data_IF_566191854085
#
_entry.id   IF_566191854085
#
_cell.length_a   1.000
_cell.length_b   1.000
_cell.length_c   1.000
_cell.angle_alpha   90.00
_cell.angle_beta   90.00
_cell.angle_gamma   90.00
#
_symmetry.space_group_name_H-M   'P 1'
#
loop_
_entity.id
_entity.type
_entity.pdbx_description
1 polymer ?
#
# COMPACT_ATOMS: atom_id res chain seq x y z
N UNK A 1 5.71 2.63 -8.48
CA UNK A 1 5.25 3.69 -9.03
C UNK A 1 5.47 4.99 -8.79
N UNK A 2 6.50 5.12 -7.84
CA UNK A 2 6.86 7.16 -7.50
C UNK A 2 7.37 7.69 -8.50
N UNK A 3 7.71 7.32 -9.54
CA UNK A 3 8.46 7.78 -9.92
C UNK A 3 7.76 8.31 -11.32
N UNK A 4 6.43 7.56 -11.83
CA UNK A 4 5.67 8.37 -12.96
C UNK A 4 4.41 8.99 -12.10
N UNK A 5 4.10 8.47 -10.73
CA UNK A 5 3.06 9.27 -9.66
C UNK A 5 3.16 10.59 -8.86
N UNK A 6 5.01 10.61 -8.62
CA UNK A 6 5.23 11.70 -7.47
C UNK A 6 4.60 11.34 -6.13
N UNK A 7 3.63 10.14 -6.10
CA UNK A 7 3.15 9.47 -4.60
C UNK A 7 4.26 8.80 -3.43
N UNK A 8 3.58 8.30 -2.66
CA UNK A 8 4.36 7.83 -1.62
C UNK A 8 4.07 6.38 -1.70
N UNK A 9 4.66 4.92 -1.85
CA UNK A 9 4.43 3.83 -1.99
C UNK A 9 4.43 3.23 -0.33
N UNK A 10 4.06 2.13 -0.04
CA UNK A 10 3.95 1.02 0.65
C UNK A 10 4.04 -0.06 0.02
N UNK A 11 4.65 -1.23 1.16
CA UNK A 11 5.16 -2.62 0.54
C UNK A 11 4.57 -3.44 1.70
N UNK A 12 4.16 -4.46 1.07
CA UNK A 12 3.74 -5.72 1.99
C UNK A 12 3.86 -6.55 1.20
N UNK A 13 4.79 -7.46 2.68
CA UNK A 13 5.08 -9.13 1.92
C UNK A 13 3.49 -9.77 2.59
N UNK A 14 2.71 -10.65 1.88
CA UNK A 14 1.87 -10.78 2.49
C UNK A 14 1.64 -11.72 3.36
N UNK A 15 2.75 -12.57 3.60
CA UNK A 15 3.21 -13.59 4.87
C UNK A 15 2.93 -12.31 5.86
N UNK A 16 3.59 -11.52 6.07
CA UNK A 16 4.02 -10.98 7.39
C UNK A 16 3.14 -9.25 7.33
N UNK A 17 1.60 -9.50 6.65
CA UNK A 17 0.86 -8.46 6.17
C UNK A 17 -0.29 -8.31 7.77
N UNK A 18 -0.80 -7.52 8.36
CA UNK A 18 -1.25 -6.91 9.29
C UNK A 18 -2.95 -7.37 9.10
N UNK A 19 -3.26 -8.16 9.79
CA UNK A 19 -4.38 -8.47 10.45
C UNK A 19 -5.94 -7.57 9.54
N UNK A 20 -5.55 -6.24 9.45
CA UNK A 20 -6.56 -5.33 9.20
C UNK A 20 -5.99 -4.75 7.49
N UNK A 21 -5.42 -5.72 7.03
CA UNK A 21 -4.61 -5.31 5.84
C UNK A 21 -5.83 -5.30 4.34
N UNK A 22 -6.43 -5.68 4.70
CA UNK A 22 -8.35 -5.51 4.43
C UNK A 22 -8.88 -3.80 4.08
N UNK A 23 -8.54 -3.96 5.19
CA UNK A 23 -9.24 -2.06 5.90
C UNK A 23 -8.03 -1.48 5.14
N UNK A 24 -6.96 -1.59 5.17
CA UNK A 24 -6.06 -0.67 4.46
C UNK A 24 -6.18 -0.54 3.28
N UNK A 25 -6.41 -2.00 2.41
CA UNK A 25 -6.55 -2.03 1.21
C UNK A 25 -7.46 -0.99 0.27
N UNK A 26 -8.94 -1.44 1.24
CA UNK A 26 -10.16 -0.75 1.14
C UNK A 26 -9.60 1.03 1.37
N UNK A 27 -9.34 1.68 2.39
CA UNK A 27 -9.19 3.04 2.71
C UNK A 27 -8.13 3.13 1.67
N UNK A 28 -7.55 2.61 1.41
CA UNK A 28 -6.22 3.13 0.01
C UNK A 28 -6.54 3.34 -1.42
N UNK A 29 -7.75 2.51 -1.68
CA UNK A 29 -8.57 2.53 -3.32
C UNK A 29 -9.71 3.11 -3.42
N UNK A 30 -10.53 3.40 -1.69
CA UNK A 30 -11.36 4.98 -1.81
C UNK A 30 -10.62 6.10 -1.66
N UNK A 31 -9.65 6.40 -1.31
CA UNK A 31 -8.29 7.50 -1.49
C UNK A 31 -7.79 7.34 -2.75
N UNK A 32 -8.56 6.41 -4.31
CA UNK A 32 -7.60 6.36 -5.15
C UNK A 32 -6.03 6.19 -4.95
N UNK A 33 -5.98 5.56 -4.52
CA UNK A 33 -4.42 4.73 -4.17
C UNK A 33 -4.07 3.70 -5.15
N UNK A 34 -3.21 3.75 -6.05
CA UNK A 34 -2.86 2.27 -7.03
C UNK A 34 -2.01 1.44 -6.46
N UNK A 35 -3.32 0.15 -6.41
CA UNK A 35 -2.32 -0.60 -5.92
C UNK A 35 -2.27 -1.91 -6.62
N UNK A 36 -0.96 -2.14 -6.99
CA UNK A 36 -0.39 -3.44 -7.78
C UNK A 36 0.03 -4.53 -6.33
N UNK A 37 0.08 -5.50 -7.17
CA UNK A 37 0.32 -7.07 -6.28
C UNK A 37 0.85 -8.14 -7.10
N UNK A 38 1.55 -9.22 -6.44
CA UNK A 38 2.48 -9.81 -7.30
C UNK A 38 2.65 -11.01 -6.59
N UNK A 39 3.11 -12.14 -7.38
CA UNK A 39 2.77 -13.63 -7.19
C UNK A 39 5.20 -14.13 -7.21
N UNK A 40 5.26 -14.18 -5.91
CA UNK A 40 6.88 -14.66 -6.54
C UNK A 40 7.41 -15.92 -7.11
N UNK A 41 7.56 -15.94 -8.12
CA UNK A 41 8.35 -16.90 -8.98
C UNK A 41 10.10 -17.81 -8.06
N UNK A 42 9.58 -18.86 -7.77
CA UNK A 42 10.43 -19.35 -6.60
C UNK A 42 12.13 -19.67 -7.16
N UNK A 43 12.09 -19.97 -9.03
CA UNK A 43 13.14 -19.56 -9.67
C UNK A 43 13.05 -19.00 -10.20
N UNK A 44 13.74 -18.10 -10.84
CA UNK A 44 14.34 -17.10 -11.65
C UNK A 44 14.33 -17.80 -12.95
N UNK A 45 14.07 -18.94 -13.74
CA UNK A 45 13.69 -19.00 -14.65
C UNK A 45 12.00 -19.28 -15.01
N UNK A 46 11.49 -19.65 -14.18
CA UNK A 46 9.88 -19.39 -14.50
C UNK A 46 9.15 -18.19 -14.06
N UNK A 47 9.73 -17.07 -14.41
CA UNK A 47 8.95 -15.50 -14.66
C UNK A 47 7.50 -15.94 -15.94
N UNK A 48 6.45 -15.50 -14.93
CA UNK A 48 5.21 -15.43 -16.39
C UNK A 48 4.73 -17.09 -16.27
N UNK A 49 4.93 -18.02 -15.20
CA UNK A 49 4.53 -19.39 -15.14
C UNK A 49 3.07 -19.48 -15.04
N UNK A 50 2.33 -19.72 -15.84
CA UNK A 50 1.03 -20.13 -15.62
C UNK A 50 0.46 -21.42 -14.73
N UNK A 51 -0.61 -21.28 -13.53
CA UNK A 51 -0.80 -22.01 -12.33
C UNK A 51 -2.30 -22.63 -12.83
N UNK A 52 -2.01 -23.81 -11.92
CA UNK A 52 -3.26 -24.56 -12.03
C UNK A 52 -4.76 -23.69 -11.54
N UNK A 53 -4.47 -23.01 -11.32
CA UNK A 53 -5.96 -22.26 -10.38
C UNK A 53 -6.27 -20.68 -11.75
N UNK A 54 -5.24 -20.83 -12.60
CA UNK A 54 -4.77 -19.40 -13.58
C UNK A 54 -4.01 -18.54 -13.67
N UNK A 55 -3.99 -18.34 -12.36
CA UNK A 55 -2.77 -17.37 -12.37
C UNK A 55 -1.10 -17.48 -12.30
N UNK A 56 -0.88 -16.39 -12.87
CA UNK A 56 0.50 -16.76 -13.35
C UNK A 56 1.39 -15.88 -12.25
N UNK A 57 2.70 -16.62 -12.19
CA UNK A 57 3.77 -16.30 -11.45
C UNK A 57 4.86 -15.54 -11.80
N UNK A 58 5.51 -14.44 -11.05
CA UNK A 58 6.66 -13.70 -11.27
C UNK A 58 5.99 -12.77 -12.37
N UNK A 59 4.63 -12.18 -12.12
CA UNK A 59 3.54 -11.30 -12.94
C UNK A 59 3.08 -10.19 -11.49
N UNK A 60 3.22 -9.11 -12.38
CA UNK A 60 2.62 -8.23 -11.95
C UNK A 60 1.12 -8.20 -12.11
N UNK A 61 -0.01 -7.85 -10.91
CA UNK A 61 -1.66 -7.60 -11.13
C UNK A 61 -1.76 -6.15 -10.64
N UNK A 62 -2.69 -5.83 -11.49
CA UNK A 62 -3.49 -4.17 -10.82
C UNK A 62 -4.83 -4.61 -9.84
N UNK A 63 -4.93 -4.35 -8.75
CA UNK A 63 -5.42 -4.08 -8.03
C UNK A 63 -7.16 -2.97 -8.22
N UNK A 64 -8.31 -3.69 -8.82
CA UNK A 64 -9.06 -2.71 -9.07
C UNK A 64 -10.32 -2.22 -8.78
N UNK A 65 -10.69 -3.33 -7.43
CA UNK A 65 -11.77 -3.48 -6.53
C UNK A 65 -11.39 -4.22 -5.43
N UNK A 66 -11.78 -3.32 -4.07
CA UNK A 66 -11.59 -3.66 -2.90
C UNK A 66 -13.22 -3.63 -2.22
N UNK A 67 -13.99 -4.68 -1.92
CA UNK A 67 -15.47 -4.56 -1.26
C UNK A 67 -16.17 -5.46 -0.81
N UNK A 68 -16.85 -5.43 -0.05
CA UNK A 68 -17.41 -6.56 1.06
C UNK A 68 -18.94 -6.47 0.53
N UNK A 69 -19.45 -8.27 0.28
CA UNK A 69 -20.93 -8.24 0.15
C UNK A 69 -21.21 -9.39 0.75
N UNK A 70 -22.47 -9.28 0.72
CA UNK A 70 -23.59 -10.44 2.15
C UNK A 70 -23.41 -11.99 1.10
N UNK A 71 -22.80 -13.04 1.35
CA UNK A 71 -23.23 -14.23 0.95
C UNK A 71 -23.90 -15.14 1.60
N UNK A 72 -24.70 -15.32 1.65
CA UNK A 72 -25.79 -16.66 2.74
C UNK A 72 -25.91 -16.22 4.09
N UNK A 73 -25.74 -15.01 4.11
CA UNK A 73 -25.82 -13.84 5.28
C UNK A 73 -24.64 -13.63 6.19
N UNK A 74 -23.41 -14.20 5.57
CA UNK A 74 -22.04 -13.99 6.22
C UNK A 74 -21.72 -12.84 5.06
N UNK A 75 -21.05 -11.95 5.74
CA UNK A 75 -19.83 -10.90 5.27
C UNK A 75 -19.06 -11.68 4.47
N UNK A 76 -18.64 -11.39 3.01
CA UNK A 76 -17.43 -11.91 2.78
C UNK A 76 -16.58 -10.50 2.15
N UNK A 77 -15.46 -10.68 2.46
CA UNK A 77 -14.36 -9.45 1.89
C UNK A 77 -13.96 -10.31 0.14
N UNK A 78 -14.17 -9.07 -1.01
CA UNK A 78 -13.55 -9.49 -2.20
C UNK A 78 -12.56 -8.25 -2.72
N UNK A 79 -11.50 -9.07 -3.38
CA UNK A 79 -10.68 -8.00 -4.19
C UNK A 79 -10.69 -8.60 -5.78
N UNK A 80 -11.12 -7.36 -6.07
CA UNK A 80 -10.98 -7.36 -7.87
C UNK A 80 -9.65 -7.17 -8.51
N UNK A 81 -9.32 -8.38 -9.00
CA UNK A 81 -8.04 -8.11 -9.89
C UNK A 81 -7.59 -7.95 -11.21
N UNK A 82 -6.95 -7.51 -11.91
CA UNK A 82 -6.68 -7.31 -12.97
C UNK A 82 -5.13 -7.82 -13.64
N UNK A 83 -5.04 -8.80 -14.77
CA UNK A 83 -3.87 -8.90 -15.40
C UNK A 83 -3.52 -8.22 -16.65
N UNK A 84 -2.77 -7.57 -16.57
CA UNK A 84 -2.28 -6.35 -17.85
C UNK A 84 -2.34 -6.91 -19.15
N UNK A 85 -2.27 -8.41 -19.03
CA UNK A 85 -2.71 -8.83 -20.25
C UNK A 85 -3.72 -9.10 -21.09
N UNK A 86 -4.88 -8.67 -20.30
CA UNK A 86 -6.19 -8.64 -20.76
C UNK A 86 -6.71 -10.10 -21.18
N UNK A 87 -6.42 -11.15 -20.54
CA UNK A 87 -6.64 -12.41 -20.88
C UNK A 87 -6.18 -13.30 -19.73
N UNK A 88 -6.12 -14.43 -19.21
CA UNK A 88 -6.00 -15.77 -18.09
C UNK A 88 -6.35 -14.69 -16.61
N UNK A 89 -7.47 -15.91 -16.59
CA UNK A 89 -7.98 -15.71 -14.95
C UNK A 89 -8.33 -16.58 -14.04
N UNK A 90 -8.70 -15.91 -12.84
CA UNK A 90 -8.57 -16.38 -11.71
C UNK A 90 -9.89 -18.24 -12.23
N UNK A 91 -9.89 -18.97 -11.96
CA UNK A 91 -11.00 -19.99 -11.97
C UNK A 91 -11.46 -20.71 -10.77
N UNK A 92 -11.20 -20.10 -9.65
CA UNK A 92 -11.45 -20.29 -8.47
C UNK A 92 -13.17 -20.03 -8.06
N UNK A 93 -13.00 -19.97 -6.41
CA UNK A 93 -14.53 -19.06 -5.79
C UNK A 93 -14.30 -17.46 -6.76
N UNK A 94 -15.45 -16.71 -6.57
CA UNK A 94 -15.81 -15.84 -7.45
C UNK A 94 -15.01 -15.47 -8.55
N UNK A 95 -14.61 -16.19 -9.75
CA UNK A 95 -13.96 -16.17 -10.60
C UNK A 95 -15.43 -15.45 -11.60
N UNK A 96 -15.76 -15.09 -12.85
CA UNK A 96 -16.43 -14.97 -13.40
C UNK A 96 -17.04 -15.52 -14.16
N UNK A 97 -17.05 -16.96 -14.02
CA UNK A 97 -18.06 -17.71 -13.99
C UNK A 97 -18.45 -18.67 -12.75
N UNK A 98 -17.86 -18.11 -11.50
CA UNK A 98 -18.53 -18.74 -10.38
C UNK A 98 -19.61 -18.91 -9.92
N UNK A 99 -19.87 -19.97 -9.56
CA UNK A 99 -21.48 -20.67 -8.92
C UNK A 99 -22.18 -19.51 -7.49
N UNK A 100 -21.18 -18.91 -7.16
CA UNK A 100 -20.88 -17.91 -6.54
C UNK A 100 -21.87 -16.67 -6.23
N UNK A 101 -21.43 -16.53 -7.80
CA UNK A 101 -22.61 -15.66 -8.11
C UNK A 101 -24.41 -15.77 -8.02
N UNK A 102 -24.32 -16.38 -8.62
CA UNK A 102 -25.52 -17.20 -8.95
C UNK A 102 -26.60 -16.65 -7.81
N UNK A 103 -25.88 -16.80 -6.36
CA UNK A 103 -26.51 -16.25 -4.96
C UNK A 103 -26.74 -15.07 -5.11
N UNK A 104 -26.13 -13.71 -5.82
CA UNK A 104 -26.02 -12.43 -5.72
C UNK A 104 -26.78 -12.20 -6.53
N UNK A 105 -27.68 -10.94 -5.52
CA UNK A 105 -28.81 -9.69 -5.95
C UNK A 105 -28.12 -9.38 -7.52
N UNK A 106 -28.93 -9.17 -8.43
CA UNK A 106 -28.51 -8.30 -9.64
C UNK A 106 -27.95 -7.13 -9.34
N UNK A 107 -28.59 -5.82 -8.57
CA UNK A 107 -28.48 -4.91 -7.84
C UNK A 107 -26.58 -5.09 -7.14
N UNK A 108 -26.13 -5.99 -6.28
CA UNK A 108 -25.25 -5.96 -5.79
C UNK A 108 -24.32 -6.11 -6.88
N UNK A 109 -24.69 -7.51 -7.87
CA UNK A 109 -23.48 -7.77 -9.14
C UNK A 109 -22.93 -6.30 -9.82
N UNK A 110 -24.32 -5.71 -9.85
CA UNK A 110 -23.91 -4.50 -11.00
C UNK A 110 -23.36 -3.32 -9.42
N UNK A 111 -23.72 -3.02 -8.58
CA UNK A 111 -22.36 -2.49 -8.02
C UNK A 111 -20.90 -2.77 -7.43
N UNK A 112 -20.67 -4.28 -7.69
CA UNK A 112 -20.04 -4.53 -7.68
C UNK A 112 -18.97 -5.51 -9.21
N UNK A 113 -19.73 -4.75 -10.39
CA UNK A 113 -19.41 -4.32 -11.66
C UNK A 113 -19.19 -5.65 -12.50
N UNK A 114 -19.67 -6.79 -11.35
CA UNK A 114 -19.46 -8.29 -12.12
C UNK A 114 -19.52 -8.62 -13.52
N UNK A 115 -18.92 -8.55 -14.35
CA UNK A 115 -19.08 -9.17 -16.18
C UNK A 115 -18.58 -10.71 -15.82
N UNK A 116 -18.84 -10.67 -17.08
CA UNK A 116 -18.32 -12.52 -17.15
C UNK A 116 -17.84 -12.57 -18.99
N UNK A 117 -16.39 -11.75 -18.92
CA UNK A 117 -15.80 -11.49 -20.10
C UNK A 117 -14.45 -11.77 -19.89
N UNK A 118 -13.92 -12.51 -20.89
CA UNK A 118 -11.90 -12.60 -21.19
C UNK A 118 -11.57 -11.42 -20.92
N UNK A 119 -11.16 -10.19 -20.53
CA UNK A 119 -10.56 -9.17 -20.25
C UNK A 119 -9.30 -9.34 -19.31
N UNK A 120 -9.08 -10.47 -18.32
CA UNK A 120 -7.58 -10.37 -17.89
C UNK A 120 -8.66 -9.74 -16.02
N UNK A 121 -9.66 -9.50 -16.31
CA UNK A 121 -10.17 -8.92 -15.13
C UNK A 121 -11.62 -10.06 -13.88
N UNK A 122 -10.51 -10.06 -12.86
CA UNK A 122 -11.77 -11.38 -11.97
C UNK A 122 -11.94 -10.88 -10.66
N UNK A 123 -12.83 -11.50 -10.00
CA UNK A 123 -12.77 -11.21 -8.68
C UNK A 123 -12.27 -12.37 -7.87
N UNK A 124 -11.72 -12.20 -6.74
CA UNK A 124 -11.40 -13.20 -5.67
C UNK A 124 -11.94 -12.79 -4.33
N UNK A 125 -11.89 -14.26 -3.62
CA UNK A 125 -12.23 -13.34 -1.76
C UNK A 125 -10.43 -13.20 -1.45
N UNK A 126 -11.17 -12.40 -0.62
CA UNK A 126 -9.45 -11.92 -0.15
C UNK A 126 -8.78 -12.86 0.89
N UNK A 127 -9.16 -14.22 1.18
CA UNK A 127 -8.82 -15.30 2.19
C UNK A 127 -8.11 -15.71 0.56
N UNK A 128 -8.76 -16.24 -0.34
CA UNK A 128 -7.49 -16.65 -1.40
C UNK A 128 -7.13 -15.61 -2.01
N UNK A 129 -7.18 -14.41 -1.92
CA UNK A 129 -6.22 -13.32 -2.35
C UNK A 129 -4.54 -13.89 -1.21
N UNK A 130 -4.90 -13.83 0.07
CA UNK A 130 -4.05 -14.15 1.29
C UNK A 130 -2.94 -14.97 0.96
N UNK A 131 -3.76 -16.30 0.52
CA UNK A 131 -3.21 -17.54 -0.07
C UNK A 131 -2.31 -17.83 -0.91
N UNK A 132 -2.86 -16.94 -2.21
CA UNK A 132 -2.01 -17.02 -3.83
C UNK A 132 -0.63 -16.31 -4.18
N UNK A 133 -1.23 -14.67 -3.18
CA UNK A 133 -0.12 -13.15 -3.35
C UNK A 133 1.11 -13.45 -2.40
N UNK A 134 2.59 -12.90 -2.96
CA UNK A 134 3.26 -12.63 -2.35
C UNK A 134 3.48 -11.27 -1.51
N UNK A 135 3.36 -10.38 -2.61
CA UNK A 135 3.29 -8.90 -2.31
C UNK A 135 2.26 -8.52 -3.12
N UNK A 136 2.72 -7.35 -2.21
CA UNK A 136 1.22 -5.99 -2.33
C UNK A 136 2.34 -4.66 -2.45
N UNK A 137 1.67 -3.38 -3.28
CA UNK A 137 2.49 -2.31 -3.27
C UNK A 137 1.42 -1.74 -3.21
N UNK A 138 1.07 -0.01 -2.49
CA UNK A 138 -0.41 0.55 -2.40
C UNK A 138 0.82 1.90 -2.51
N UNK A 139 0.84 2.58 -3.71
CA UNK A 139 0.87 4.16 -4.16
C UNK A 139 0.15 5.23 -4.06
N UNK A 140 0.34 5.70 -2.60
CA UNK A 140 -0.48 6.71 -2.09
C UNK A 140 -0.11 8.49 -3.10
N UNK A 141 -1.05 8.32 -3.80
CA UNK A 141 -1.43 9.33 -4.43
C UNK A 141 -1.63 10.90 -3.67
N UNK A 142 -0.82 12.13 -3.94
CA UNK A 142 -0.97 13.38 -3.50
C UNK A 142 -2.19 13.88 -4.38
N UNK A 143 -2.71 14.89 -3.84
CA UNK A 143 -4.03 15.73 -4.88
C UNK A 143 -3.81 15.97 -5.65
N UNK A 144 -2.44 16.41 -5.93
CA UNK A 144 -1.88 16.52 -7.47
C UNK A 144 -2.38 15.79 -8.42
N UNK A 145 -2.27 14.45 -8.33
CA UNK A 145 -2.67 13.48 -9.28
C UNK A 145 -3.94 12.99 -9.12
N UNK A 146 -5.07 13.99 -8.43
CA UNK A 146 -6.34 13.58 -8.50
C UNK A 146 -7.05 14.73 -9.09
N UNK A 147 -7.31 14.98 -10.42
CA UNK A 147 -8.50 16.01 -10.50
C UNK A 147 -9.63 15.65 -10.20
N UNK A 148 -10.27 14.87 -9.16
CA UNK A 148 -11.76 14.56 -8.69
C UNK A 148 -12.36 14.89 -7.59
N UNK A 149 -13.29 15.92 -7.26
CA UNK A 149 -14.14 16.17 -6.27
C UNK A 149 -14.59 15.28 -5.12
N UNK A 150 -14.41 13.46 -5.80
CA UNK A 150 -15.10 12.09 -5.30
C UNK A 150 -14.12 11.48 -3.78
N UNK A 151 -13.19 12.10 -3.91
CA UNK A 151 -11.70 10.94 -3.40
C UNK A 151 -11.03 11.85 -1.88
N UNK A 152 -11.22 11.00 -0.56
CA UNK A 152 -10.45 11.57 0.45
C UNK A 152 -9.20 11.57 -0.02
N UNK A 153 -8.44 12.87 -0.25
CA UNK A 153 -7.00 13.61 -0.46
C UNK A 153 -6.39 13.33 1.17
N UNK A 154 -5.44 12.99 0.49
CA UNK A 154 -3.81 12.81 1.42
C UNK A 154 -3.43 14.42 1.63
N UNK A 155 -3.11 14.81 2.76
CA UNK A 155 -3.17 16.21 3.47
C UNK A 155 -1.26 15.71 3.24
N UNK A 156 -0.30 16.74 2.45
CA UNK A 156 0.97 16.44 1.98
C UNK A 156 1.82 17.51 2.58
N UNK A 157 2.93 17.30 3.49
CA UNK A 157 4.00 17.83 3.45
C UNK A 157 5.53 17.38 3.11
N UNK A 158 6.06 18.52 2.79
CA UNK A 158 7.56 18.13 2.02
C UNK A 158 8.18 18.70 2.50
N UNK A 159 9.31 18.38 3.00
CA UNK A 159 10.65 18.93 3.52
C UNK A 159 12.09 18.34 3.01
N UNK A 160 12.67 19.28 2.59
CA UNK A 160 14.04 19.36 1.67
C UNK A 160 15.31 19.27 2.66
N UNK A 161 16.37 18.41 2.85
CA UNK A 161 17.25 18.55 4.12
C UNK A 161 18.49 17.96 2.92
N UNK A 162 19.74 17.82 3.80
CA UNK A 162 20.97 17.62 3.45
C UNK A 162 21.91 16.97 4.49
N UNK A 163 22.23 15.86 4.49
CA UNK A 163 23.39 15.73 5.51
C UNK A 163 24.54 16.21 5.01
N UNK A 164 25.54 16.80 6.14
CA UNK A 164 26.76 16.90 5.47
C UNK A 164 27.54 17.22 6.70
N UNK A 165 28.61 16.18 6.22
CA UNK A 165 30.02 15.73 7.37
C UNK A 165 30.48 16.86 8.22
N UNK A 166 30.51 16.22 9.36
CA UNK A 166 31.40 17.61 10.30
C UNK A 166 29.69 18.81 10.59
N UNK A 167 28.57 18.55 10.56
CA UNK A 167 27.87 19.28 10.78
C UNK A 167 26.32 18.57 11.00
N UNK A 168 25.91 18.20 10.26
CA UNK A 168 24.25 17.43 10.10
C UNK A 168 24.38 15.86 10.23
N UNK A 169 25.72 15.55 9.60
CA UNK A 169 25.19 13.77 9.63
C UNK A 169 26.07 13.39 10.69
N UNK A 170 24.79 13.00 11.50
CA UNK A 170 24.98 12.84 13.12
C UNK A 170 24.96 10.93 12.74
N UNK A 171 24.75 10.19 12.19
CA UNK A 171 24.40 8.69 11.79
C UNK A 171 23.31 7.94 12.57
N UNK A 172 22.61 6.85 12.98
CA UNK A 172 22.38 6.44 13.15
C UNK A 172 21.68 6.65 15.01
N UNK A 173 21.20 5.60 15.26
CA UNK A 173 20.97 6.09 16.92
C UNK A 173 21.66 4.97 17.55
N UNK A 174 22.67 4.49 17.20
CA UNK A 174 23.95 3.93 17.43
C UNK A 174 25.32 4.99 17.88
N UNK A 175 25.02 5.93 17.39
CA UNK A 175 26.10 6.74 17.37
C UNK A 175 25.89 8.43 18.22
N UNK A 176 24.98 7.76 19.16
CA UNK A 176 24.66 9.18 20.58
C UNK A 176 25.27 10.12 20.47
N UNK A 177 26.48 10.34 20.50
CA UNK A 177 26.95 11.68 20.43
C UNK A 177 26.83 12.89 19.15
N UNK A 178 26.90 12.41 18.50
CA UNK A 178 26.28 13.30 16.98
C UNK A 178 25.06 12.83 16.67
N UNK A 179 24.17 11.51 16.79
CA UNK A 179 22.64 11.60 16.52
C UNK A 179 21.94 12.80 16.45
N UNK A 180 22.49 13.62 17.34
CA UNK A 180 21.29 14.81 17.94
C UNK A 180 21.16 15.90 16.59
N UNK A 181 22.64 16.02 15.76
CA UNK A 181 23.06 17.31 14.87
C UNK A 181 22.24 16.45 13.66
N UNK A 182 21.66 15.73 13.16
CA UNK A 182 20.65 15.19 12.16
C UNK A 182 19.74 16.07 12.45
N UNK A 183 18.92 16.87 11.24
CA UNK A 183 17.94 17.46 11.14
C UNK A 183 16.17 17.11 11.44
N UNK A 184 15.67 17.85 12.51
CA UNK A 184 14.87 17.38 13.07
C UNK A 184 13.14 18.22 12.37
N UNK A 185 12.48 18.16 12.22
CA UNK A 185 11.34 17.78 11.62
C UNK A 185 10.12 17.71 12.55
N UNK A 186 9.36 18.80 13.08
CA UNK A 186 8.26 18.55 13.78
C UNK A 186 6.75 18.50 13.08
N UNK A 187 6.20 16.94 13.42
CA UNK A 187 4.70 16.88 13.20
C UNK A 187 3.78 17.51 13.82
N UNK A 188 2.88 17.76 13.55
CA UNK A 188 2.00 18.29 14.47
C UNK A 188 0.12 17.17 13.72
N UNK A 189 -0.35 16.09 14.97
CA UNK A 189 -1.49 15.93 14.72
C UNK A 189 -2.75 16.17 15.21
N UNK A 190 -3.61 16.75 14.20
CA UNK A 190 -4.62 17.30 14.65
C UNK A 190 -6.01 16.88 14.70
N UNK A 191 -6.15 16.14 13.92
CA UNK A 191 -7.53 15.50 13.02
C UNK A 191 -7.28 13.79 13.73
N UNK A 192 -8.36 13.11 13.65
CA UNK A 192 -8.94 12.15 14.11
C UNK A 192 -9.34 11.21 12.52
N UNK A 193 -8.56 10.05 12.43
CA UNK A 193 -9.40 9.02 11.41
C UNK A 193 -10.72 9.25 11.82
N UNK A 194 -11.65 9.42 10.95
CA UNK A 194 -13.29 9.50 10.14
C UNK A 194 -13.10 7.82 9.98
N UNK A 195 -13.62 6.99 11.16
CA UNK A 195 -14.05 5.73 10.81
C UNK A 195 -14.93 5.22 12.14
N UNK A 196 -16.31 4.82 11.62
CA UNK A 196 -17.09 4.61 12.41
C UNK A 196 -17.07 3.17 13.03
N UNK A 197 -15.95 2.69 12.73
CA UNK A 197 -16.09 0.60 13.13
C UNK A 197 -14.76 1.22 13.88
N UNK A 198 -14.15 2.33 14.32
CA UNK A 198 -12.93 2.18 15.36
C UNK A 198 -12.98 2.60 16.31
N UNK A 199 -13.38 2.17 17.55
CA UNK A 199 -13.46 2.87 19.16
C UNK A 199 -12.09 3.87 19.28
N UNK A 200 -10.97 3.61 18.45
CA UNK A 200 -10.16 4.04 19.08
C UNK A 200 -9.81 5.47 18.11
N UNK A 201 -9.83 6.43 19.07
CA UNK A 201 -9.19 7.97 18.55
C UNK A 201 -7.53 8.10 18.04
N UNK A 202 -7.17 7.67 16.52
CA UNK A 202 -6.05 7.81 16.08
C UNK A 202 -5.95 8.69 14.65
N UNK A 203 -4.99 8.99 14.73
CA UNK A 203 -4.62 9.73 13.51
C UNK A 203 -3.47 9.19 12.97
N UNK A 204 -3.69 8.92 11.55
CA UNK A 204 -2.94 7.90 10.75
C UNK A 204 -2.19 9.14 10.04
N UNK A 205 -0.84 8.43 9.66
CA UNK A 205 -0.04 9.54 9.04
C UNK A 205 0.70 8.51 8.24
N UNK A 206 1.49 8.81 7.26
CA UNK A 206 2.33 8.43 6.27
C UNK A 206 3.91 8.89 6.48
N UNK A 207 4.96 8.30 6.36
CA UNK A 207 6.49 9.17 6.40
C UNK A 207 7.01 8.13 5.66
N UNK A 208 7.91 9.56 4.32
CA UNK A 208 8.59 8.65 3.35
C UNK A 208 9.86 9.47 3.84
N UNK A 209 10.79 8.86 3.42
CA UNK A 209 12.37 9.45 3.51
C UNK A 209 13.02 8.89 2.59
N UNK A 210 13.10 9.70 1.17
CA UNK A 210 13.59 9.91 0.01
C UNK A 210 15.51 9.90 -0.45
N UNK A 211 16.21 9.31 -0.42
CA UNK A 211 17.55 9.84 -1.09
C UNK A 211 17.56 10.39 -2.34
N UNK A 212 18.44 11.52 -2.62
CA UNK A 212 18.03 12.60 -4.39
C UNK A 212 19.58 12.14 -4.92
N UNK A 213 19.86 11.91 -6.16
CA UNK A 213 20.60 12.21 -7.43
C UNK A 213 21.83 10.67 -7.42
N UNK A 214 21.68 10.12 -6.02
CA UNK A 214 22.81 8.89 -6.30
C UNK A 214 22.67 8.13 -6.90
N UNK A 215 21.54 7.64 -7.81
CA UNK A 215 21.73 6.70 -9.11
C UNK A 215 22.53 7.35 -10.51
N UNK A 216 23.04 8.60 -10.63
CA UNK A 216 23.80 9.08 -11.13
C UNK A 216 25.17 8.51 -11.30
N UNK A 217 25.74 8.64 -9.90
CA UNK A 217 26.50 7.99 -9.25
C UNK A 217 27.22 6.71 -8.96
N UNK A 218 25.76 6.00 -9.31
CA UNK A 218 25.97 4.25 -10.10
C UNK A 218 27.65 4.43 -10.98
N UNK A 219 27.60 5.07 -11.63
CA UNK A 219 28.75 5.34 -12.57
C UNK A 219 30.22 5.14 -12.01
N UNK A 220 29.85 5.93 -10.81
CA UNK A 220 31.54 6.17 -9.72
C UNK A 220 31.53 5.19 -9.27
N UNK A 221 30.49 3.79 -9.10
CA UNK A 221 30.78 2.81 -7.88
C UNK A 221 29.59 3.30 -6.28
N UNK A 222 29.24 4.24 -6.41
CA UNK A 222 28.70 4.74 -5.30
C UNK A 222 27.50 4.23 -5.44
N UNK A 223 27.27 3.71 -4.25
CA UNK A 223 26.41 2.25 -3.19
C UNK A 223 24.85 2.76 -3.14
N UNK A 224 23.92 3.70 -2.85
CA UNK A 224 23.05 4.06 -2.24
C UNK A 224 23.47 3.79 -0.66
N UNK A 225 23.03 5.17 0.33
CA UNK A 225 22.79 5.26 1.55
C UNK A 225 22.11 4.41 2.32
N UNK A 226 22.64 3.39 3.53
CA UNK A 226 21.08 3.08 4.54
C UNK A 226 20.96 4.14 4.66
N UNK A 227 19.91 4.39 4.70
CA UNK A 227 18.71 5.36 5.08
C UNK A 227 18.07 5.12 6.62
N UNK A 228 16.95 6.08 6.97
CA UNK A 228 16.41 5.52 7.78
C UNK A 228 15.78 6.58 8.80
N UNK A 229 14.97 6.72 9.70
CA UNK A 229 13.94 8.18 10.98
C UNK A 229 13.47 6.87 11.87
N UNK A 230 13.44 7.97 12.72
CA UNK A 230 13.23 7.88 14.25
C UNK A 230 11.78 8.84 14.26
N UNK A 231 10.80 8.34 15.12
CA UNK A 231 9.36 9.15 15.54
C UNK A 231 9.64 9.31 17.14
N UNK A 232 9.96 10.55 17.63
CA UNK A 232 9.36 10.36 18.56
C UNK A 232 8.25 11.92 19.25
N UNK A 233 7.49 10.95 20.62
CA UNK A 233 6.56 11.71 20.81
C UNK A 233 7.13 13.07 21.86
N UNK A 234 6.60 13.82 21.33
CA UNK A 234 7.14 15.55 21.95
C UNK A 234 6.43 15.58 22.96
N UNK A 235 6.75 15.39 24.32
CA UNK A 235 5.62 15.82 25.90
C UNK A 235 6.42 16.81 26.14
N UNK A 236 5.55 18.03 25.58
CA UNK A 236 5.62 19.53 26.48
C UNK A 236 5.17 18.79 27.89
N UNK A 237 5.96 19.69 28.94
CA UNK A 237 5.64 19.38 30.24
C UNK A 237 4.46 19.90 31.15
N UNK A 238 3.19 19.96 29.98
CA UNK A 238 2.24 21.02 30.51
C UNK A 238 1.05 20.94 29.62
N UNK A 239 1.26 19.43 28.62
CA UNK A 239 -0.49 19.21 28.15
C UNK A 239 -0.23 17.78 27.29
N UNK A 240 -1.63 17.13 27.72
CA UNK A 240 -1.91 16.17 27.39
C UNK A 240 -1.79 15.22 26.15
N UNK A 241 -2.00 13.69 26.46
CA UNK A 241 -1.42 12.80 25.67
C UNK A 241 -2.55 12.33 24.77
N UNK A 242 -1.99 12.30 22.93
CA UNK A 242 -2.66 12.09 22.35
C UNK A 242 -1.91 10.38 21.92
N UNK A 243 -2.25 9.21 22.14
CA UNK A 243 -1.98 8.27 22.00
C UNK A 243 -1.54 8.11 20.15
N UNK A 244 -0.75 7.76 19.39
CA UNK A 244 -0.61 7.62 18.32
C UNK A 244 -0.09 6.65 17.89
N UNK A 245 -0.30 5.45 17.31
CA UNK A 245 -0.81 4.59 16.75
C UNK A 245 -1.13 4.32 15.17
N UNK A 246 0.04 4.62 14.27
CA UNK A 246 1.21 3.72 13.23
C UNK A 246 2.03 4.59 12.85
N UNK A 247 3.14 4.05 13.04
CA UNK A 247 4.52 4.20 12.68
C UNK A 247 4.77 3.31 11.14
N UNK A 248 4.58 3.51 10.55
CA UNK A 248 4.73 2.52 9.38
C UNK A 248 5.65 3.49 8.23
N UNK A 249 6.58 3.73 8.46
CA UNK A 249 7.64 4.15 7.53
C UNK A 249 8.43 3.46 6.44
N UNK A 250 8.12 3.83 4.88
CA UNK A 250 8.60 3.07 4.24
C UNK A 250 9.81 4.28 3.74
N UNK A 251 10.81 2.79 3.54
CA UNK A 251 12.39 3.54 3.20
C UNK A 251 12.06 3.51 1.54
N UNK A 252 12.15 4.41 1.22
CA UNK A 252 12.29 4.63 -0.85
C UNK A 252 13.54 4.78 -1.09
N UNK A 253 13.83 3.95 -1.95
CA UNK A 253 15.65 3.74 -2.69
C UNK A 253 15.70 4.54 -4.16
#
# INVERSE_FOLDING_TARGET
>A
MEDFTGGVTEFYEIKDAPKDLFKIMKKAFERGSLIGCSIDAIVPAQFETRMASGLVKGHAYSVTGVEETTFKADKVKLVRLRNPWGQVEWNGSWSDNSKEWNIIDKSEKARLQHQIKEDGEFWMSFDDFMKNFTKLEICNLTADALESDRLQTWTVSVNEGRWVRGCSAGGCRNFPDTYWTNPQYRLKLLEEDDDPEDNEVVCSFLVALMQKNRRKDRKMGANLFTIGFAIYEFTNLYSANILSRALRGTQIH
#
